data_IF_732489113170
#
_entry.id   IF_732489113170
#
_cell.length_a   1.000
_cell.length_b   1.000
_cell.length_c   1.000
_cell.angle_alpha   90.00
_cell.angle_beta   90.00
_cell.angle_gamma   90.00
#
_symmetry.space_group_name_H-M   'P 1'
#
loop_
_entity.id
_entity.type
_entity.pdbx_description
1 polymer ?
#
# COMPACT_ATOMS: atom_id res chain seq x y z
N UNK A 1 39.41 -44.89 -88.31
CA UNK A 1 38.75 -46.58 -87.36
C UNK A 1 38.55 -45.93 -86.41
N UNK A 2 37.34 -47.08 -86.18
CA UNK A 2 36.71 -46.63 -84.96
C UNK A 2 36.95 -47.61 -83.88
N UNK A 3 36.88 -48.03 -82.46
CA UNK A 3 35.69 -47.20 -82.25
C UNK A 3 35.94 -47.15 -80.84
N UNK A 4 35.53 -46.52 -79.52
CA UNK A 4 33.98 -47.04 -79.26
C UNK A 4 33.71 -46.53 -78.00
N UNK A 5 32.09 -45.91 -78.03
CA UNK A 5 30.89 -45.92 -76.38
C UNK A 5 31.00 -45.69 -75.30
N UNK A 6 30.38 -44.75 -74.31
CA UNK A 6 29.73 -44.76 -73.45
C UNK A 6 29.85 -44.02 -72.30
N UNK A 7 28.59 -43.24 -72.55
CA UNK A 7 27.82 -42.78 -71.32
C UNK A 7 28.21 -42.28 -70.04
N UNK A 8 27.19 -41.26 -69.06
CA UNK A 8 26.45 -41.47 -67.70
C UNK A 8 27.62 -40.30 -66.95
N UNK A 9 27.03 -39.28 -66.67
CA UNK A 9 26.67 -38.75 -65.79
C UNK A 9 27.54 -38.06 -64.76
N UNK A 10 26.82 -36.93 -64.30
CA UNK A 10 26.93 -36.15 -62.75
C UNK A 10 28.13 -35.79 -61.90
N UNK A 11 28.83 -34.54 -62.43
CA UNK A 11 28.82 -33.63 -61.15
C UNK A 11 29.68 -33.83 -60.12
N UNK A 12 30.81 -32.73 -60.08
CA UNK A 12 31.41 -32.21 -58.60
C UNK A 12 32.32 -30.56 -58.87
N UNK A 13 31.80 -30.04 -58.43
CA UNK A 13 32.98 -28.75 -57.74
C UNK A 13 34.07 -28.26 -58.64
N UNK A 14 33.96 -27.04 -58.87
CA UNK A 14 35.12 -26.17 -58.21
C UNK A 14 34.73 -24.76 -58.73
N UNK A 15 34.56 -23.67 -57.76
CA UNK A 15 35.45 -23.17 -56.86
C UNK A 15 36.24 -21.99 -57.37
N UNK A 16 35.76 -20.67 -58.24
CA UNK A 16 35.61 -19.31 -56.78
C UNK A 16 35.29 -18.34 -57.79
N UNK A 17 35.05 -17.22 -57.21
CA UNK A 17 34.97 -16.05 -56.19
C UNK A 17 33.89 -14.68 -56.00
N UNK A 18 33.86 -14.14 -55.23
CA UNK A 18 33.27 -12.55 -54.82
C UNK A 18 32.25 -12.73 -54.25
N UNK A 19 31.67 -11.61 -53.89
CA UNK A 19 30.57 -10.87 -52.94
C UNK A 19 29.91 -11.87 -51.65
N UNK A 20 30.32 -11.96 -50.90
CA UNK A 20 30.16 -12.11 -49.72
C UNK A 20 30.91 -10.73 -48.30
N UNK A 21 29.70 -9.57 -48.43
CA UNK A 21 30.89 -8.90 -47.56
C UNK A 21 29.58 -7.21 -47.06
N UNK A 22 28.34 -7.47 -47.20
CA UNK A 22 27.28 -6.84 -46.72
C UNK A 22 26.32 -6.99 -45.71
N UNK A 23 25.85 -8.23 -45.28
CA UNK A 23 24.91 -8.35 -44.31
C UNK A 23 25.09 -8.90 -43.21
N UNK A 24 26.30 -8.52 -42.48
CA UNK A 24 25.91 -9.23 -40.74
C UNK A 24 26.35 -8.15 -40.44
N UNK A 25 26.43 -6.81 -40.06
CA UNK A 25 26.82 -5.66 -39.42
C UNK A 25 25.49 -4.85 -38.84
N UNK A 26 24.12 -5.54 -39.34
CA UNK A 26 23.04 -4.35 -38.98
C UNK A 26 22.50 -5.29 -37.56
N UNK A 27 22.81 -6.61 -37.42
CA UNK A 27 21.73 -7.20 -36.24
C UNK A 27 22.27 -7.34 -34.63
N UNK A 28 23.77 -6.42 -34.39
CA UNK A 28 23.96 -6.19 -33.25
C UNK A 28 23.51 -5.01 -32.55
N UNK A 29 23.10 -3.88 -33.00
CA UNK A 29 23.40 -2.80 -32.46
C UNK A 29 21.38 -2.35 -31.66
N UNK A 30 20.45 -3.00 -32.03
CA UNK A 30 19.02 -3.44 -30.99
C UNK A 30 19.01 -3.83 -29.86
N UNK A 31 20.05 -4.94 -29.37
CA UNK A 31 19.84 -5.38 -28.29
C UNK A 31 20.83 -4.81 -27.45
N UNK A 32 21.44 -3.72 -27.05
CA UNK A 32 22.15 -2.89 -26.61
C UNK A 32 21.29 -1.41 -25.52
N UNK A 33 19.88 -1.58 -26.17
CA UNK A 33 19.23 -0.44 -25.27
C UNK A 33 18.50 -1.24 -24.27
N UNK A 34 17.79 -2.16 -23.72
CA UNK A 34 17.20 -2.68 -22.98
C UNK A 34 18.27 -3.29 -21.40
N UNK A 35 19.24 -2.89 -22.05
CA UNK A 35 20.27 -3.25 -20.80
C UNK A 35 21.15 -2.08 -20.04
N UNK A 36 20.47 -1.05 -20.26
CA UNK A 36 21.17 0.53 -19.71
C UNK A 36 19.86 1.43 -18.83
N UNK A 37 19.29 0.65 -18.07
CA UNK A 37 18.48 1.18 -17.47
C UNK A 37 18.34 1.32 -15.61
N UNK A 38 18.92 0.34 -15.32
CA UNK A 38 19.78 -0.07 -14.01
C UNK A 38 20.29 1.08 -13.13
N UNK A 39 18.98 1.39 -12.04
CA UNK A 39 19.98 2.81 -11.53
C UNK A 39 19.48 4.13 -11.59
N UNK A 40 18.48 4.27 -12.88
CA UNK A 40 17.94 5.63 -13.34
C UNK A 40 16.95 5.62 -13.05
N UNK A 41 16.10 7.34 -12.55
CA UNK A 41 14.48 7.03 -11.82
C UNK A 41 13.72 6.57 -13.20
N UNK A 42 12.62 6.23 -13.03
CA UNK A 42 11.74 6.06 -14.33
C UNK A 42 11.03 6.89 -14.66
N UNK A 43 11.27 7.63 -16.05
CA UNK A 43 10.13 8.86 -16.34
C UNK A 43 8.95 8.16 -16.51
N UNK A 44 7.88 8.45 -15.62
CA UNK A 44 6.43 9.08 -15.78
C UNK A 44 6.13 9.72 -16.30
N UNK A 45 5.26 9.95 -17.64
CA UNK A 45 4.66 11.40 -18.21
C UNK A 45 3.46 11.74 -18.05
N UNK A 46 3.54 13.20 -18.09
CA UNK A 46 1.94 13.56 -18.15
C UNK A 46 0.71 12.81 -19.01
N UNK A 47 1.90 12.80 -20.47
CA UNK A 47 1.11 12.24 -21.58
C UNK A 47 0.10 10.91 -21.23
N UNK A 48 1.25 10.09 -20.82
CA UNK A 48 0.31 8.18 -20.64
C UNK A 48 -0.51 8.72 -19.88
N UNK A 49 -0.83 9.33 -18.33
CA UNK A 49 -1.91 9.28 -18.05
C UNK A 49 -2.87 9.90 -18.36
N UNK A 50 -2.55 10.99 -19.94
CA UNK A 50 -3.71 11.99 -20.48
C UNK A 50 -4.29 10.55 -21.80
N UNK A 51 -3.33 9.91 -21.51
CA UNK A 51 -3.67 8.66 -23.13
C UNK A 51 -4.62 7.93 -22.40
N UNK A 52 -4.36 7.04 -21.23
CA UNK A 52 -5.09 6.54 -20.58
C UNK A 52 -6.37 6.69 -20.25
N UNK A 53 -6.38 7.30 -19.33
CA UNK A 53 -8.03 8.45 -19.48
C UNK A 53 -8.55 8.73 -20.50
N UNK A 54 -8.18 9.22 -21.43
CA UNK A 54 -9.12 8.91 -23.14
C UNK A 54 -9.34 7.70 -23.59
N UNK A 55 -8.98 6.78 -23.10
CA UNK A 55 -9.08 5.36 -23.66
C UNK A 55 -10.56 4.93 -23.33
N UNK A 56 -11.22 4.51 -24.41
CA UNK A 56 -12.40 3.66 -24.00
C UNK A 56 -12.12 2.40 -23.92
N UNK A 57 -12.39 1.64 -22.65
CA UNK A 57 -12.29 0.32 -22.55
C UNK A 57 -13.86 -0.57 -22.54
N UNK A 58 -13.66 -1.88 -23.50
CA UNK A 58 -14.40 -2.67 -23.23
C UNK A 58 -14.77 -4.02 -22.07
N UNK A 59 -14.35 -3.56 -20.70
CA UNK A 59 -13.97 -4.47 -20.01
C UNK A 59 -15.15 -4.63 -18.73
N UNK A 60 -15.49 -5.37 -18.81
CA UNK A 60 -16.99 -5.49 -17.78
C UNK A 60 -16.86 -5.45 -15.99
N UNK A 61 -17.07 -3.94 -16.00
CA UNK A 61 -16.43 -3.37 -14.80
C UNK A 61 -17.59 -3.86 -14.13
N UNK A 62 -18.64 -4.34 -14.17
CA UNK A 62 -19.33 -5.00 -13.10
C UNK A 62 -19.58 -6.61 -13.13
N UNK A 63 -18.72 -7.67 -13.69
CA UNK A 63 -18.23 -8.66 -13.89
C UNK A 63 -16.71 -9.09 -13.20
N UNK A 64 -16.37 -9.44 -11.70
CA UNK A 64 -15.32 -9.94 -11.05
C UNK A 64 -14.38 -11.12 -11.97
N UNK A 65 -14.81 -11.33 -12.37
CA UNK A 65 -14.18 -12.76 -13.11
C UNK A 65 -13.67 -12.13 -14.25
N UNK A 66 -14.33 -10.80 -15.11
CA UNK A 66 -14.11 -10.15 -16.25
C UNK A 66 -12.84 -8.99 -15.69
N UNK A 67 -12.68 -8.87 -14.54
CA UNK A 67 -11.70 -7.51 -14.03
C UNK A 67 -10.52 -8.77 -13.26
N UNK A 68 -11.06 -10.12 -12.81
CA UNK A 68 -9.42 -10.76 -12.20
C UNK A 68 -9.21 -11.00 -13.71
N UNK A 69 -9.45 -11.20 -14.81
CA UNK A 69 -8.80 -12.11 -15.78
C UNK A 69 -8.21 -10.92 -16.48
N UNK A 70 -8.53 -10.02 -17.01
CA UNK A 70 -7.91 -8.06 -16.92
C UNK A 70 -6.58 -8.09 -16.45
N UNK A 71 -6.85 -8.52 -14.72
CA UNK A 71 -5.86 -7.32 -14.20
C UNK A 71 -4.68 -9.16 -14.33
N UNK A 72 -4.93 -10.33 -13.66
CA UNK A 72 -3.75 -11.33 -14.23
C UNK A 72 -3.56 -11.35 -15.38
N UNK A 73 -3.91 -10.92 -16.22
CA UNK A 73 -3.64 -11.26 -17.44
C UNK A 73 -2.59 -10.55 -17.82
N UNK A 74 -2.65 -8.95 -17.26
CA UNK A 74 -1.75 -7.97 -17.32
C UNK A 74 -0.60 -8.06 -16.62
N UNK A 75 -0.44 -8.97 -15.61
CA UNK A 75 0.80 -8.98 -14.94
C UNK A 75 2.17 -10.04 -15.54
N UNK A 76 3.26 -9.70 -15.22
CA UNK A 76 4.27 -10.96 -15.12
C UNK A 76 3.74 -12.06 -15.45
N UNK A 77 4.64 -13.13 -15.28
CA UNK A 77 4.91 -14.55 -15.36
C UNK A 77 5.11 -14.69 -13.35
N UNK A 78 5.97 -13.80 -12.97
CA UNK A 78 6.38 -13.48 -10.96
C UNK A 78 6.07 -12.40 -10.78
N UNK A 79 5.34 -12.20 -9.60
CA UNK A 79 5.04 -10.69 -9.15
C UNK A 79 5.53 -11.48 -7.50
N UNK A 80 5.99 -9.90 -7.11
CA UNK A 80 6.51 -10.23 -5.55
C UNK A 80 5.14 -9.43 -4.63
N UNK A 81 4.58 -10.00 -3.50
CA UNK A 81 3.46 -8.95 -2.81
C UNK A 81 4.28 -8.65 -1.77
N UNK A 82 4.64 -7.22 -1.69
CA UNK A 82 5.34 -6.58 -0.44
C UNK A 82 4.84 -6.73 1.23
N UNK A 83 3.74 -6.15 1.10
CA UNK A 83 2.66 -6.38 2.46
C UNK A 83 2.81 -7.59 3.10
N UNK A 84 3.29 -7.55 4.54
CA UNK A 84 2.96 -8.55 5.50
C UNK A 84 1.78 -10.02 5.34
N UNK A 85 0.59 -8.75 5.00
CA UNK A 85 -0.85 -8.94 5.28
C UNK A 85 -1.02 -9.76 4.15
N UNK A 86 0.02 -10.00 2.97
CA UNK A 86 -0.35 -10.93 1.78
C UNK A 86 -1.26 -10.39 0.36
N UNK A 87 -1.44 -9.09 0.64
CA UNK A 87 -1.71 -8.18 -0.60
C UNK A 87 -1.41 -7.48 -1.67
N UNK A 88 -1.38 -8.26 -2.71
CA UNK A 88 -0.99 -7.80 -4.32
C UNK A 88 -2.35 -6.47 -4.40
N UNK A 89 -1.29 -5.39 -4.36
CA UNK A 89 -2.28 -4.20 -4.56
C UNK A 89 -1.94 -4.15 -6.31
N UNK A 90 -3.37 -3.60 -6.94
CA UNK A 90 -3.35 -2.67 -8.16
C UNK A 90 -3.83 -1.66 -8.06
N UNK A 91 -3.81 -1.24 -9.32
CA UNK A 91 -4.69 0.08 -10.12
C UNK A 91 -4.62 0.52 -11.31
N UNK A 92 -5.73 0.84 -11.92
CA UNK A 92 -5.98 0.92 -13.22
C UNK A 92 -6.71 2.27 -13.30
N UNK A 93 -7.04 2.34 -15.00
CA UNK A 93 -7.91 3.57 -15.29
C UNK A 93 -9.23 3.19 -16.01
N UNK A 94 -10.50 3.15 -15.82
CA UNK A 94 -11.91 2.54 -17.01
C UNK A 94 -12.80 3.64 -16.57
N UNK A 95 -13.10 3.97 -17.83
CA UNK A 95 -14.23 4.79 -18.45
C UNK A 95 -14.32 6.48 -17.25
N UNK A 96 -12.50 7.16 -17.63
CA UNK A 96 -12.02 8.44 -16.97
C UNK A 96 -11.98 7.84 -15.43
N UNK A 97 -12.48 7.16 -14.57
CA UNK A 97 -12.21 7.03 -13.43
C UNK A 97 -10.94 5.84 -13.21
N UNK A 98 -10.24 6.40 -12.35
CA UNK A 98 -8.88 5.46 -11.04
C UNK A 98 -9.98 4.16 -10.38
N UNK A 99 -9.45 3.22 -10.81
CA UNK A 99 -9.76 1.83 -9.53
C UNK A 99 -8.51 1.58 -8.81
N UNK A 100 -9.14 1.07 -8.05
CA UNK A 100 -8.29 0.33 -7.08
C UNK A 100 -8.50 -0.97 -6.60
N UNK A 101 -7.38 -2.03 -6.00
CA UNK A 101 -7.81 -3.05 -5.85
C UNK A 101 -6.40 -3.87 -5.17
N UNK A 102 -7.07 -5.29 -4.60
CA UNK A 102 -5.97 -6.25 -4.61
C UNK A 102 -6.97 -7.92 -4.80
N UNK A 103 -5.28 -8.68 -5.31
CA UNK A 103 -5.15 -10.12 -4.95
C UNK A 103 -4.97 -10.57 -3.47
N UNK A 104 -5.85 -10.66 -2.65
CA UNK A 104 -5.13 -11.09 -1.32
C UNK A 104 -4.85 -12.61 -0.75
N UNK A 105 -3.75 -13.28 -0.94
CA UNK A 105 -3.51 -14.63 -0.59
C UNK A 105 -3.39 -14.89 0.88
N UNK A 106 -4.55 -14.81 1.80
CA UNK A 106 -5.27 -14.77 3.34
C UNK A 106 -4.20 -15.95 3.63
N UNK A 107 -4.01 -16.04 5.13
CA UNK A 107 -3.30 -17.23 5.64
C UNK A 107 -3.83 -18.35 5.41
N UNK A 108 -5.66 -18.56 5.83
CA UNK A 108 -6.23 -19.29 5.77
C UNK A 108 -6.90 -19.79 4.86
N UNK A 109 -7.26 -19.25 3.72
CA UNK A 109 -7.89 -19.05 2.33
C UNK A 109 -7.28 -20.11 1.03
N UNK A 110 -5.80 -19.40 1.29
CA UNK A 110 -4.83 -19.68 0.57
C UNK A 110 -4.39 -20.89 0.39
N UNK A 111 -4.53 -21.55 1.88
CA UNK A 111 -4.73 -22.52 2.02
C UNK A 111 -5.38 -24.15 1.63
N UNK A 112 -6.23 -22.99 1.12
CA UNK A 112 -8.28 -23.86 1.09
C UNK A 112 -7.98 -23.99 -0.41
N UNK A 113 -6.41 -23.11 -1.53
CA UNK A 113 -6.90 -23.36 -3.14
C UNK A 113 -7.44 -21.86 -3.30
N UNK A 114 -8.22 -20.61 -2.61
CA UNK A 114 -8.89 -19.59 -2.72
C UNK A 114 -7.89 -18.56 -2.82
N UNK A 115 -8.59 -17.70 -3.14
CA UNK A 115 -7.55 -15.74 -2.94
C UNK A 115 -8.85 -15.12 -3.12
N UNK A 116 -8.83 -14.03 -2.33
CA UNK A 116 -9.38 -12.67 -2.39
C UNK A 116 -9.29 -11.84 -3.31
N UNK A 117 -10.39 -11.22 -4.37
CA UNK A 117 -10.16 -10.45 -5.03
C UNK A 117 -11.22 -9.09 -5.08
N UNK A 118 -10.32 -8.08 -4.86
CA UNK A 118 -11.45 -6.76 -4.57
C UNK A 118 -11.07 -5.72 -5.09
N UNK A 119 -12.12 -5.04 -5.54
CA UNK A 119 -11.53 -3.91 -6.29
C UNK A 119 -12.85 -2.68 -6.27
N UNK A 120 -12.20 -1.36 -5.81
CA UNK A 120 -13.25 -0.18 -6.11
C UNK A 120 -12.78 1.02 -6.64
N UNK A 121 -13.60 2.05 -7.36
CA UNK A 121 -12.87 3.51 -7.56
C UNK A 121 -12.04 3.76 -6.47
N UNK A 122 -10.93 4.35 -6.81
CA UNK A 122 -9.87 5.02 -5.72
C UNK A 122 -10.73 5.63 -5.34
N UNK A 123 -11.14 6.38 -3.70
CA UNK A 123 -11.83 7.47 -2.78
C UNK A 123 -11.04 8.69 -2.85
N UNK A 124 -11.71 9.87 -3.17
CA UNK A 124 -11.14 11.46 -2.92
C UNK A 124 -12.18 11.88 -1.87
N UNK A 125 -11.32 12.68 -1.20
CA UNK A 125 -12.56 13.67 -0.20
C UNK A 125 -13.22 14.46 -0.39
N UNK A 126 -13.92 14.56 -2.08
CA UNK A 126 -15.16 15.53 -2.46
C UNK A 126 -16.39 14.19 -2.47
N UNK A 127 -15.98 13.11 -2.78
CA UNK A 127 -17.13 12.11 -2.99
C UNK A 127 -17.22 11.50 -2.19
N UNK A 128 -18.38 10.50 -1.54
CA UNK A 128 -19.04 9.66 -0.48
C UNK A 128 -17.74 8.25 -1.47
N UNK A 129 -18.22 7.39 -0.21
CA UNK A 129 -17.19 6.04 -0.26
C UNK A 129 -17.46 5.31 -1.25
N UNK A 130 -16.87 4.83 -2.47
CA UNK A 130 -17.42 4.17 -3.47
C UNK A 130 -17.79 2.34 -3.29
N UNK A 131 -18.90 1.46 -3.67
CA UNK A 131 -19.20 0.45 -3.39
C UNK A 131 -17.83 -0.47 -3.81
N UNK A 132 -17.18 -1.22 -2.59
CA UNK A 132 -16.00 -2.32 -3.09
C UNK A 132 -16.76 -4.13 -3.56
N UNK A 133 -16.56 -3.95 -4.71
CA UNK A 133 -16.50 -5.43 -5.51
C UNK A 133 -15.78 -6.34 -4.76
N UNK A 134 -15.66 -7.32 -3.87
CA UNK A 134 -15.33 -8.87 -3.52
C UNK A 134 -16.25 -9.75 -3.69
N UNK A 135 -14.88 -10.36 -3.91
CA UNK A 135 -15.47 -11.58 -4.32
C UNK A 135 -14.54 -12.57 -3.59
N UNK A 136 -14.36 -13.92 -2.94
CA UNK A 136 -13.61 -14.80 -3.26
C UNK A 136 -13.99 -16.12 -3.87
N UNK A 137 -12.28 -16.32 -4.53
CA UNK A 137 -12.17 -17.10 -6.10
C UNK A 137 -11.70 -18.26 -5.83
N UNK A 138 -11.78 -19.35 -6.58
CA UNK A 138 -11.64 -20.49 -6.20
C UNK A 138 -11.68 -21.43 -7.32
N UNK A 139 -11.27 -22.97 -7.00
CA UNK A 139 -11.94 -24.09 -8.56
C UNK A 139 -13.00 -23.50 -9.02
N UNK A 140 -14.26 -23.88 -8.59
CA UNK A 140 -15.89 -23.10 -9.05
C UNK A 140 -15.67 -21.96 -9.66
N UNK A 141 -14.56 -21.27 -9.17
CA UNK A 141 -15.00 -19.51 -10.98
C UNK A 141 -13.75 -20.07 -11.32
N UNK A 142 -13.28 -21.57 -11.55
CA UNK A 142 -12.30 -21.49 -12.56
C UNK A 142 -10.76 -21.35 -12.14
N UNK A 143 -10.21 -20.93 -11.63
CA UNK A 143 -9.48 -20.46 -10.36
C UNK A 143 -8.08 -21.27 -9.71
N UNK A 144 -7.47 -21.48 -10.37
CA UNK A 144 -6.49 -22.11 -9.61
C UNK A 144 -5.52 -21.46 -8.40
N UNK A 145 -5.61 -22.03 -7.39
CA UNK A 145 -4.76 -20.86 -6.49
C UNK A 145 -3.29 -22.64 -5.75
N UNK A 146 -2.54 -22.67 -6.43
CA UNK A 146 -1.65 -23.44 -5.66
C UNK A 146 0.01 -23.22 -5.17
N UNK A 147 0.31 -23.89 -3.42
CA UNK A 147 0.97 -23.64 -3.69
C UNK A 147 2.41 -24.39 -4.12
N UNK A 148 3.36 -23.71 -4.57
CA UNK A 148 4.59 -24.33 -5.09
C UNK A 148 5.67 -24.52 -4.31
N UNK A 149 6.06 -23.81 -3.41
CA UNK A 149 7.01 -23.46 -1.96
C UNK A 149 6.44 -22.62 -0.33
N UNK A 150 7.24 -22.56 0.13
CA UNK A 150 6.80 -21.92 1.36
C UNK A 150 7.04 -20.18 0.97
N UNK A 151 6.10 -19.48 1.32
CA UNK A 151 5.68 -18.14 0.93
C UNK A 151 5.49 -17.99 -0.52
N UNK A 152 5.38 -19.39 -1.85
CA UNK A 152 5.02 -19.02 -2.67
C UNK A 152 4.13 -19.46 -3.38
N UNK A 153 3.51 -19.05 -4.30
CA UNK A 153 2.06 -19.05 -4.84
C UNK A 153 1.74 -19.52 -6.56
N UNK A 154 1.03 -19.60 -7.02
CA UNK A 154 0.10 -20.08 -8.11
C UNK A 154 -0.68 -19.94 -8.29
N UNK A 155 -1.30 -18.75 -9.18
CA UNK A 155 -2.46 -18.22 -9.92
C UNK A 155 -2.84 -18.75 -10.68
N UNK A 156 -3.79 -19.86 -11.40
CA UNK A 156 -4.01 -19.37 -12.84
C UNK A 156 -5.61 -19.49 -13.36
N UNK A 157 -5.76 -18.51 -14.57
CA UNK A 157 -7.22 -18.31 -14.72
C UNK A 157 -6.96 -17.88 -16.06
N UNK A 158 -8.07 -18.86 -16.91
CA UNK A 158 -8.31 -18.96 -18.07
C UNK A 158 -7.13 -18.80 -19.08
N UNK A 159 -5.80 -19.97 -18.86
CA UNK A 159 -4.50 -20.17 -19.45
C UNK A 159 -3.56 -19.01 -19.44
N UNK A 160 -3.92 -18.07 -18.40
CA UNK A 160 -3.23 -16.89 -17.84
C UNK A 160 -2.05 -17.63 -16.28
N UNK A 161 -1.30 -17.90 -16.01
CA UNK A 161 -0.58 -18.16 -14.98
C UNK A 161 0.52 -17.30 -14.20
N UNK A 162 0.61 -17.03 -13.10
CA UNK A 162 1.25 -15.85 -12.11
C UNK A 162 1.61 -16.57 -10.67
N UNK A 163 2.58 -16.47 -10.80
CA UNK A 163 4.02 -16.52 -9.21
C UNK A 163 3.93 -15.52 -8.56
N UNK A 164 2.90 -15.87 -7.36
CA UNK A 164 2.94 -14.61 -6.45
C UNK A 164 4.16 -15.23 -5.58
N UNK A 165 5.35 -14.14 -4.75
CA UNK A 165 6.03 -14.43 -3.85
C UNK A 165 5.40 -13.28 -3.00
N UNK A 166 5.80 -13.76 -1.86
CA UNK A 166 5.05 -13.88 -0.68
C UNK A 166 6.59 -12.69 0.06
N UNK A 167 6.51 -11.66 0.87
CA UNK A 167 7.74 -11.19 0.86
C UNK A 167 8.49 -11.75 2.31
N UNK A 168 9.64 -12.19 2.05
CA UNK A 168 10.48 -12.66 3.20
C UNK A 168 11.20 -12.34 3.75
N UNK A 169 10.82 -12.14 5.20
CA UNK A 169 10.98 -11.34 6.38
C UNK A 169 11.61 -12.23 7.57
N UNK A 170 11.93 -13.20 7.18
CA UNK A 170 12.02 -14.70 8.33
C UNK A 170 13.38 -14.52 9.17
N UNK A 171 14.52 -13.83 8.04
CA UNK A 171 16.02 -13.62 8.79
C UNK A 171 15.64 -11.89 9.66
N UNK A 172 14.41 -11.60 9.47
CA UNK A 172 14.53 -9.42 9.74
C UNK A 172 14.20 -9.64 11.79
N UNK A 173 14.83 -9.11 12.36
CA UNK A 173 15.05 -9.22 13.76
C UNK A 173 14.90 -7.71 14.47
N UNK A 174 14.61 -7.42 15.41
CA UNK A 174 15.19 -6.42 15.99
C UNK A 174 16.44 -6.29 16.37
N UNK A 175 17.14 -4.94 15.97
CA UNK A 175 18.56 -4.74 17.17
C UNK A 175 18.36 -4.99 18.77
N UNK A 176 19.13 -5.49 19.13
CA UNK A 176 19.14 -6.01 21.06
C UNK A 176 18.92 -4.54 21.45
N UNK A 177 19.17 -3.46 20.88
CA UNK A 177 19.30 -2.11 21.43
C UNK A 177 18.06 -1.22 21.34
N UNK A 178 16.87 -1.79 20.05
CA UNK A 178 15.70 -1.51 20.23
C UNK A 178 14.61 -2.13 20.67
N UNK A 179 15.04 -3.03 21.43
CA UNK A 179 13.93 -3.16 22.51
C UNK A 179 13.92 -3.14 24.45
N UNK A 180 12.90 -2.78 25.01
CA UNK A 180 12.65 -2.65 26.50
C UNK A 180 12.60 -3.93 27.00
N UNK A 181 12.98 -3.71 28.29
CA UNK A 181 12.74 -5.06 29.29
C UNK A 181 10.92 -5.65 29.58
N UNK A 182 10.43 -4.57 29.32
CA UNK A 182 9.14 -4.68 29.36
C UNK A 182 8.66 -5.36 27.43
N UNK A 183 9.50 -5.12 27.17
CA UNK A 183 8.71 -5.12 25.60
C UNK A 183 9.00 -6.35 24.61
N UNK A 184 7.84 -6.99 23.85
CA UNK A 184 7.69 -8.33 22.84
C UNK A 184 7.52 -7.98 21.90
N UNK A 185 9.18 -8.85 20.93
CA UNK A 185 8.70 -8.24 19.54
C UNK A 185 7.53 -9.47 19.32
N UNK A 186 6.78 -9.07 18.06
CA UNK A 186 5.45 -9.81 17.51
C UNK A 186 6.21 -10.09 16.40
N UNK A 187 6.65 -9.07 15.36
CA UNK A 187 7.14 -9.40 13.88
C UNK A 187 7.54 -8.50 13.36
N UNK A 188 7.94 -8.83 11.96
CA UNK A 188 8.45 -7.73 11.29
C UNK A 188 7.22 -7.47 9.99
N UNK A 189 6.52 -6.08 10.07
CA UNK A 189 5.75 -5.81 9.26
C UNK A 189 6.25 -4.93 8.26
N UNK A 190 5.94 -5.08 6.87
CA UNK A 190 5.79 -4.19 5.87
C UNK A 190 4.64 -3.61 5.42
N UNK A 191 4.54 -2.36 4.94
CA UNK A 191 3.54 -1.73 4.65
C UNK A 191 3.29 -1.59 3.44
N UNK A 192 2.47 -0.53 2.92
CA UNK A 192 1.90 -0.74 1.97
C UNK A 192 2.59 0.80 0.94
N UNK A 193 3.13 1.89 2.07
CA UNK A 193 3.91 2.63 1.65
C UNK A 193 5.72 1.96 1.75
N UNK A 194 5.39 1.10 1.63
CA UNK A 194 7.02 0.36 1.62
C UNK A 194 8.19 0.20 2.95
N UNK A 195 7.64 0.88 3.58
CA UNK A 195 8.65 0.96 5.26
C UNK A 195 7.99 -0.13 5.69
N UNK A 196 9.07 -0.18 6.18
CA UNK A 196 9.72 -1.74 7.32
C UNK A 196 9.03 -1.16 8.93
N UNK A 197 8.86 -1.96 9.42
CA UNK A 197 8.41 -1.96 10.93
C UNK A 197 8.44 -3.01 11.69
N UNK A 198 9.24 -3.08 12.90
CA UNK A 198 8.73 -4.27 13.97
C UNK A 198 7.16 -3.68 14.82
N UNK A 199 6.61 -4.58 14.70
CA UNK A 199 5.51 -4.35 15.71
C UNK A 199 6.34 -4.96 17.01
N UNK A 200 5.87 -4.38 17.95
CA UNK A 200 6.60 -4.52 19.25
C UNK A 200 4.67 -4.19 20.27
N UNK A 201 5.14 -5.00 21.20
CA UNK A 201 4.20 -4.71 22.49
C UNK A 201 4.38 -4.84 23.98
N UNK A 202 4.58 -3.71 24.64
CA UNK A 202 5.09 -3.51 25.81
C UNK A 202 3.83 -4.00 26.53
N UNK A 203 4.63 -5.29 27.89
CA UNK A 203 3.70 -5.97 28.53
C UNK A 203 3.38 -5.04 29.67
N UNK A 204 4.40 -4.32 30.33
CA UNK A 204 3.50 -3.39 31.58
C UNK A 204 2.90 -2.17 31.11
N UNK A 205 2.99 -2.05 30.02
CA UNK A 205 2.33 -0.50 29.69
C UNK A 205 0.60 -1.12 28.88
N UNK A 206 0.74 -2.28 28.12
CA UNK A 206 -0.11 -2.86 27.67
C UNK A 206 -0.65 -2.15 26.32
N UNK A 207 0.21 -2.09 25.63
CA UNK A 207 0.29 -0.89 24.46
C UNK A 207 1.27 -1.57 23.15
N UNK A 208 0.75 -1.33 21.95
CA UNK A 208 1.57 -1.70 20.81
C UNK A 208 2.55 -0.33 19.99
N UNK A 209 3.38 -0.65 19.65
CA UNK A 209 4.06 0.38 19.23
C UNK A 209 5.03 -0.37 17.55
N UNK A 210 4.71 0.76 16.71
CA UNK A 210 5.67 0.34 15.19
C UNK A 210 6.74 1.11 15.18
N UNK A 211 7.92 0.01 15.75
CA UNK A 211 9.30 1.09 15.65
C UNK A 211 9.75 0.58 14.23
N UNK A 212 10.50 1.93 13.71
CA UNK A 212 11.21 1.66 12.17
C UNK A 212 12.49 0.70 12.21
N UNK A 213 12.09 0.11 10.87
CA UNK A 213 13.29 -1.07 10.69
C UNK A 213 14.39 -0.54 10.14
N UNK A 214 15.44 0.08 10.60
CA UNK A 214 17.06 0.79 10.34
C UNK A 214 17.78 -0.55 9.71
N UNK A 215 17.06 -1.67 9.74
CA UNK A 215 18.34 -2.92 9.46
C UNK A 215 18.70 -3.02 8.03
N UNK A 216 17.49 -1.98 7.23
CA UNK A 216 17.81 -1.69 5.95
C UNK A 216 17.33 -0.23 5.70
N UNK A 217 18.04 -0.18 4.63
CA UNK A 217 18.06 1.71 4.10
C UNK A 217 16.17 1.80 3.87
N UNK A 218 15.51 2.56 5.10
CA UNK A 218 14.16 2.78 4.52
C UNK A 218 14.36 4.00 3.12
N UNK A 219 12.96 3.54 2.52
CA UNK A 219 12.63 4.14 1.00
C UNK A 219 12.40 5.56 1.53
N UNK A 220 13.05 6.45 2.14
CA UNK A 220 12.61 7.46 2.32
C UNK A 220 13.58 8.71 3.03
N UNK A 221 13.39 9.89 2.83
CA UNK A 221 14.04 11.01 3.63
C UNK A 221 13.04 11.62 4.41
N UNK A 222 13.95 12.40 5.65
CA UNK A 222 13.55 12.64 7.07
C UNK A 222 13.41 14.35 6.62
N UNK A 223 12.61 15.14 7.34
CA UNK A 223 12.42 16.60 7.56
C UNK A 223 12.52 16.51 9.18
N UNK A 224 13.40 17.25 10.03
CA UNK A 224 13.01 17.46 11.16
C UNK A 224 11.72 18.93 11.45
N UNK A 225 11.00 17.88 12.10
CA UNK A 225 9.65 18.99 12.68
C UNK A 225 10.52 20.08 13.69
N UNK A 226 10.04 21.42 13.59
CA UNK A 226 10.26 22.62 13.30
C UNK A 226 10.16 22.71 14.87
N UNK A 227 9.51 22.68 15.56
CA UNK A 227 9.06 22.44 16.94
C UNK A 227 10.23 21.58 17.94
N UNK A 228 11.33 20.75 17.34
CA UNK A 228 12.45 19.67 17.66
C UNK A 228 12.81 18.42 16.83
N UNK A 229 14.10 18.63 17.03
CA UNK A 229 14.50 17.74 16.34
C UNK A 229 14.61 15.98 16.57
N UNK A 230 14.11 15.67 17.78
CA UNK A 230 13.74 14.60 18.06
C UNK A 230 11.92 13.89 17.03
N UNK A 231 11.20 15.05 16.21
CA UNK A 231 10.81 14.65 15.24
C UNK A 231 10.67 14.59 14.12
N UNK A 232 10.78 13.40 13.45
CA UNK A 232 10.99 13.15 12.12
C UNK A 232 9.95 12.77 10.90
N UNK A 233 9.87 14.32 10.16
CA UNK A 233 8.75 13.69 9.24
C UNK A 233 9.22 12.74 8.03
N UNK A 234 8.26 11.74 7.65
CA UNK A 234 8.71 11.03 5.76
C UNK A 234 8.27 12.13 5.01
N UNK A 235 9.45 12.39 4.00
CA UNK A 235 8.96 13.34 2.76
C UNK A 235 8.19 13.07 1.37
N UNK A 236 7.95 11.49 1.85
CA UNK A 236 7.26 10.66 1.03
C UNK A 236 6.07 10.70 1.26
N UNK A 237 6.24 9.35 2.96
CA UNK A 237 4.81 8.97 3.40
C UNK A 237 4.16 10.20 4.19
N UNK A 238 4.39 11.16 4.57
CA UNK A 238 4.01 11.92 6.10
C UNK A 238 3.78 11.05 7.01
N UNK A 239 4.86 9.96 7.27
CA UNK A 239 5.09 9.03 8.65
C UNK A 239 6.25 10.01 9.66
N UNK A 240 5.34 10.51 10.67
CA UNK A 240 5.80 11.14 11.63
C UNK A 240 6.16 10.13 12.86
N UNK A 241 8.10 10.48 13.28
CA UNK A 241 8.93 9.10 13.90
C UNK A 241 8.97 10.26 15.01
N UNK A 242 9.14 9.54 16.56
CA UNK A 242 9.81 10.22 17.71
C UNK A 242 10.93 9.32 18.00
N UNK A 243 12.16 9.92 17.81
CA UNK A 243 13.52 9.56 17.84
C UNK A 243 13.63 9.69 19.68
N UNK A 244 13.41 8.31 20.27
CA UNK A 244 13.34 7.81 21.46
C UNK A 244 14.97 8.29 22.04
N UNK A 245 14.34 8.95 23.58
CA UNK A 245 15.80 9.39 24.46
C UNK A 245 16.35 8.34 25.01
N UNK A 246 16.07 6.79 25.27
CA UNK A 246 16.07 5.80 25.84
C UNK A 246 16.93 4.46 25.09
N UNK A 247 16.40 4.74 24.13
CA UNK A 247 17.20 3.96 22.74
C UNK A 247 17.23 4.56 21.40
N UNK A 248 18.29 4.23 20.61
CA UNK A 248 18.70 4.02 19.32
C UNK A 248 17.88 3.71 18.45
N UNK A 249 16.63 4.17 18.49
CA UNK A 249 15.26 3.52 17.42
C UNK A 249 14.21 5.06 17.26
N UNK A 250 13.10 4.56 16.50
CA UNK A 250 12.50 5.58 16.05
C UNK A 250 11.06 5.03 15.88
N UNK A 251 10.50 5.26 16.62
CA UNK A 251 8.61 4.81 17.07
C UNK A 251 7.80 5.71 16.36
N UNK A 252 7.04 5.12 15.39
CA UNK A 252 5.82 5.79 14.97
C UNK A 252 4.71 6.81 15.85
N UNK A 253 4.84 7.92 15.42
CA UNK A 253 3.89 8.47 16.48
C UNK A 253 2.84 9.41 15.81
N UNK A 254 2.55 9.57 14.57
CA UNK A 254 1.80 9.77 13.56
C UNK A 254 1.64 9.91 11.98
N UNK A 255 0.88 8.99 11.80
CA UNK A 255 0.32 9.58 10.13
C UNK A 255 -0.27 10.66 9.67
N UNK A 256 -0.14 10.98 8.31
CA UNK A 256 -0.76 12.79 7.65
C UNK A 256 -2.56 12.20 7.46
N UNK A 257 -3.03 12.58 7.99
CA UNK A 257 -4.55 12.68 8.51
C UNK A 257 -5.30 12.68 6.96
N UNK A 258 -4.47 13.47 5.85
CA UNK A 258 -4.86 13.64 4.51
C UNK A 258 -4.93 12.36 3.47
N UNK A 259 -3.97 11.53 4.21
CA UNK A 259 -3.59 10.25 3.39
C UNK A 259 -4.63 8.89 3.68
N UNK A 260 -4.66 8.97 5.60
CA UNK A 260 -6.01 7.79 5.68
C UNK A 260 -7.41 8.18 5.49
N UNK A 261 -7.90 9.61 5.00
CA UNK A 261 -8.81 9.91 4.77
C UNK A 261 -9.49 9.62 3.61
N UNK A 262 -8.45 9.21 2.77
CA UNK A 262 -8.42 8.77 1.34
C UNK A 262 -8.32 7.03 1.16
N UNK A 263 -7.82 6.66 2.15
CA UNK A 263 -7.56 5.27 2.26
C UNK A 263 -6.34 5.11 0.68
N UNK A 264 -5.60 5.72 0.99
CA UNK A 264 -4.27 5.75 -0.08
C UNK A 264 -2.94 4.60 0.94
N UNK A 265 -2.19 4.29 -0.08
CA UNK A 265 -1.45 3.86 0.63
C UNK A 265 0.17 4.16 1.58
N UNK A 266 -0.37 5.44 2.46
CA UNK A 266 0.50 6.27 3.33
C UNK A 266 -0.59 6.67 4.50
N UNK A 267 -1.35 5.66 4.31
CA UNK A 267 -3.09 6.10 5.49
C UNK A 267 -1.79 5.31 6.87
N UNK A 268 -1.44 3.93 7.18
CA UNK A 268 -0.62 3.82 7.76
C UNK A 268 -0.44 2.44 7.95
N UNK A 269 0.54 1.74 8.94
CA UNK A 269 0.18 0.37 9.14
C UNK A 269 -0.59 -0.31 10.41
N UNK A 270 -1.77 0.24 10.49
CA UNK A 270 -3.10 0.05 11.12
C UNK A 270 -3.54 -1.56 10.82
N UNK A 271 -3.30 -1.93 10.19
CA UNK A 271 -4.46 -3.45 9.16
C UNK A 271 -2.44 -4.40 8.30
N UNK A 272 -1.74 -4.12 8.53
CA UNK A 272 -0.73 -4.89 7.79
C UNK A 272 0.30 -5.52 8.92
N UNK A 273 -0.50 -6.38 9.48
CA UNK A 273 -0.10 -7.47 10.40
C UNK A 273 1.25 -8.43 9.51
N UNK A 274 2.05 -8.91 10.75
CA UNK A 274 2.97 -9.78 10.58
C UNK A 274 2.90 -11.46 10.31
N UNK A 275 2.09 -11.15 9.16
CA UNK A 275 0.66 -12.48 9.63
C UNK A 275 1.84 -13.70 9.09
N UNK A 276 2.61 -13.84 8.08
CA UNK A 276 3.51 -15.04 7.53
C UNK A 276 4.52 -15.10 8.78
N UNK A 277 4.91 -14.40 10.43
CA UNK A 277 5.92 -14.44 10.52
C UNK A 277 5.33 -14.67 12.24
N UNK A 278 4.12 -15.03 12.66
CA UNK A 278 3.44 -14.45 14.05
C UNK A 278 4.13 -16.11 14.27
N UNK A 279 4.30 -16.07 15.79
CA UNK A 279 5.38 -16.79 16.41
C UNK A 279 3.86 -17.76 17.22
N UNK A 280 3.20 -18.52 17.23
CA UNK A 280 2.68 -19.08 18.26
C UNK A 280 1.35 -18.34 18.22
N UNK A 281 0.74 -17.85 19.61
CA UNK A 281 -0.20 -17.07 19.62
C UNK A 281 0.20 -15.67 20.19
N UNK A 282 1.05 -15.00 19.72
CA UNK A 282 1.79 -14.25 20.65
C UNK A 282 0.92 -12.52 19.95
N UNK A 283 0.72 -12.75 19.24
CA UNK A 283 -0.12 -11.57 18.58
C UNK A 283 -1.82 -11.38 18.87
N UNK A 284 -2.02 -12.44 18.83
CA UNK A 284 -3.51 -12.92 20.09
C UNK A 284 -3.91 -12.52 21.53
N UNK A 285 -2.66 -13.03 21.75
CA UNK A 285 -2.29 -12.96 23.56
C UNK A 285 -1.71 -11.64 24.29
N UNK A 286 -1.28 -10.61 23.10
CA UNK A 286 -1.04 -9.46 23.44
C UNK A 286 -2.33 -8.62 23.53
N UNK A 287 -3.18 -8.84 21.88
CA UNK A 287 -4.72 -8.00 21.98
C UNK A 287 -5.06 -8.27 23.10
N UNK A 288 -5.41 -9.75 23.39
CA UNK A 288 -6.05 -10.15 24.85
C UNK A 288 -6.18 -9.57 26.32
N UNK A 289 -4.70 -9.03 26.13
CA UNK A 289 -4.04 -8.22 27.54
C UNK A 289 -5.18 -6.54 27.20
N UNK A 290 -4.77 -5.95 26.52
CA UNK A 290 -5.44 -4.94 26.11
C UNK A 290 -6.86 -5.11 25.90
N UNK A 291 -7.56 -5.90 25.19
CA UNK A 291 -8.59 -6.20 25.21
C UNK A 291 -9.10 -7.29 25.28
N UNK A 292 -9.40 -7.74 26.63
CA UNK A 292 -10.34 -8.92 27.33
C UNK A 292 -11.19 -9.18 26.71
N UNK A 293 -12.15 -8.61 26.31
CA UNK A 293 -13.47 -8.41 25.80
C UNK A 293 -13.52 -9.38 24.58
N UNK A 294 -12.40 -9.80 23.85
CA UNK A 294 -11.94 -10.56 22.43
C UNK A 294 -11.51 -11.81 22.67
N UNK A 295 -12.07 -12.15 24.32
CA UNK A 295 -11.53 -13.61 24.37
C UNK A 295 -12.37 -14.57 23.74
N UNK A 296 -11.53 -15.48 22.77
CA UNK A 296 -12.60 -16.46 22.47
C UNK A 296 -13.92 -15.77 20.68
N UNK A 297 -13.21 -14.70 20.53
CA UNK A 297 -14.20 -13.62 19.06
C UNK A 297 -13.06 -13.87 18.46
N UNK A 298 -11.60 -13.97 18.40
CA UNK A 298 -10.49 -13.49 18.03
C UNK A 298 -9.49 -15.39 17.73
N UNK A 299 -9.01 -15.21 16.65
CA UNK A 299 -8.25 -16.30 15.78
C UNK A 299 -6.48 -15.49 16.42
N UNK A 300 -5.97 -16.52 16.03
CA UNK A 300 -4.53 -15.90 16.29
C UNK A 300 -3.36 -15.39 15.62
N UNK A 301 -4.41 -14.38 14.47
CA UNK A 301 -4.28 -12.80 13.41
C UNK A 301 -4.90 -11.76 14.28
N UNK A 302 -5.97 -12.52 14.92
CA UNK A 302 -6.55 -10.58 15.31
C UNK A 302 -7.73 -10.64 14.52
N UNK A 303 -7.99 -11.78 14.30
CA UNK A 303 -9.66 -11.85 13.22
C UNK A 303 -10.71 -12.89 13.33
N UNK A 304 -11.77 -12.15 13.06
CA UNK A 304 -12.73 -13.04 13.75
C UNK A 304 -13.39 -14.01 12.94
N UNK A 305 -14.10 -15.24 13.90
CA UNK A 305 -14.07 -16.43 13.17
C UNK A 305 -14.50 -16.65 11.33
N UNK A 306 -15.27 -15.91 11.00
CA UNK A 306 -15.77 -14.99 9.70
C UNK A 306 -14.61 -14.61 8.48
N UNK A 307 -13.90 -14.09 9.57
CA UNK A 307 -12.33 -13.26 8.64
C UNK A 307 -13.61 -12.01 8.31
N UNK A 308 -14.62 -11.19 9.05
CA UNK A 308 -14.25 -9.84 7.86
C UNK A 308 -14.33 -8.56 8.89
N UNK A 309 -14.16 -9.35 10.24
CA UNK A 309 -13.59 -8.06 11.15
C UNK A 309 -12.12 -8.46 11.53
N UNK A 310 -11.00 -7.41 11.80
CA UNK A 310 -9.75 -7.44 12.29
C UNK A 310 -9.54 -6.37 13.15
N UNK A 311 -8.99 -7.19 14.56
CA UNK A 311 -8.01 -6.19 14.90
C UNK A 311 -7.19 -4.88 14.68
N UNK A 312 -7.69 -3.74 14.95
CA UNK A 312 -7.13 -2.93 14.65
C UNK A 312 -5.79 -2.03 15.20
N UNK A 313 -4.68 -1.97 14.92
CA UNK A 313 -3.58 -1.69 15.57
C UNK A 313 -3.21 -0.43 14.85
N UNK A 314 -3.72 0.54 15.81
CA UNK A 314 -3.54 2.18 15.44
C UNK A 314 -2.80 3.05 16.40
N UNK A 315 -1.73 3.30 17.06
CA UNK A 315 -0.93 3.59 18.32
C UNK A 315 -0.15 4.77 18.14
N UNK A 316 -0.69 5.54 17.20
CA UNK A 316 -0.41 7.00 16.79
C UNK A 316 -1.53 7.61 15.92
N UNK A 317 -1.39 9.35 15.88
CA UNK A 317 -2.19 10.54 15.62
C UNK A 317 -2.46 9.99 14.40
N UNK A 318 -3.70 10.78 13.73
CA UNK A 318 -3.95 11.01 12.52
C UNK A 318 -3.66 12.63 12.78
N UNK A 319 -2.45 13.47 12.18
CA UNK A 319 -2.18 14.19 12.16
C UNK A 319 -1.95 15.60 10.73
N UNK A 320 -2.44 16.56 11.33
CA UNK A 320 -2.75 17.76 10.27
C UNK A 320 -1.70 18.26 9.67
N UNK A 321 -1.25 19.03 10.85
CA UNK A 321 0.07 19.82 11.75
C UNK A 321 0.93 19.46 12.14
N UNK A 322 2.45 20.19 12.18
CA UNK A 322 3.10 19.80 13.06
C UNK A 322 3.07 19.98 14.80
N UNK A 323 2.68 20.86 14.64
CA UNK A 323 1.93 21.16 16.24
C UNK A 323 0.99 19.87 16.74
N UNK A 324 -0.01 19.46 15.99
CA UNK A 324 -0.34 18.16 16.53
C UNK A 324 0.51 16.65 17.19
N UNK A 325 1.90 17.15 16.56
CA UNK A 325 2.98 15.98 17.18
C UNK A 325 3.39 16.56 18.13
N UNK A 326 3.43 18.18 18.77
CA UNK A 326 4.02 18.68 19.80
C UNK A 326 3.29 17.57 21.21
N UNK A 327 2.35 17.34 21.25
CA UNK A 327 2.19 16.39 23.11
C UNK A 327 3.25 15.00 23.15
N UNK A 328 3.42 14.52 22.07
CA UNK A 328 4.51 13.90 22.10
C UNK A 328 5.96 13.97 22.76
N UNK A 329 6.36 15.01 22.56
CA UNK A 329 7.78 15.60 23.21
C UNK A 329 7.41 16.36 24.01
N UNK A 330 6.22 16.60 24.37
CA UNK A 330 5.95 17.27 26.06
C UNK A 330 6.02 16.11 26.81
N UNK A 331 5.20 14.80 26.33
CA UNK A 331 5.48 13.96 27.48
C UNK A 331 6.60 13.46 27.66
N UNK A 332 6.93 13.43 26.60
CA UNK A 332 8.65 12.41 26.53
C UNK A 332 9.76 12.76 27.34
N UNK A 333 9.45 14.57 27.40
CA UNK A 333 10.37 15.35 28.22
C UNK A 333 10.05 15.92 29.29
N UNK A 334 8.75 15.55 30.38
CA UNK A 334 8.31 16.42 31.27
C UNK A 334 8.88 15.06 32.25
N UNK A 335 9.21 15.95 33.24
CA UNK A 335 9.86 15.82 34.52
C UNK A 335 8.71 15.00 35.50
N UNK A 336 7.06 14.94 35.13
CA UNK A 336 6.43 14.55 35.72
C UNK A 336 5.53 13.46 35.31
N UNK A 337 6.48 12.71 34.07
CA UNK A 337 6.12 11.32 33.67
C UNK A 337 6.69 10.55 34.07
N UNK A 338 6.43 9.47 35.17
CA UNK A 338 7.39 8.06 35.53
C UNK A 338 8.84 8.01 34.69
N UNK A 339 9.29 7.37 34.94
CA UNK A 339 10.47 6.85 34.25
C UNK A 339 9.76 5.35 33.61
N UNK A 340 8.50 4.76 34.11
CA UNK A 340 8.22 3.84 33.71
C UNK A 340 7.06 3.95 33.10
N UNK A 341 6.66 5.00 32.42
CA UNK A 341 5.43 5.59 32.39
C UNK A 341 5.75 6.03 30.93
N UNK A 342 6.97 6.13 30.87
CA UNK A 342 7.54 7.27 29.44
C UNK A 342 6.97 6.55 27.91
N UNK A 343 7.04 5.50 27.89
CA UNK A 343 6.37 4.59 26.76
C UNK A 343 5.01 4.72 26.28
N UNK A 344 4.37 5.54 27.19
CA UNK A 344 2.82 5.62 27.41
C UNK A 344 2.84 6.98 26.60
N UNK A 345 4.12 7.75 26.16
CA UNK A 345 3.68 9.15 25.65
C UNK A 345 3.95 8.98 23.93
N UNK A 346 4.18 7.60 23.85
CA UNK A 346 4.02 7.62 22.45
C UNK A 346 2.70 6.15 21.63
N UNK A 347 2.08 6.88 22.51
CA UNK A 347 1.02 6.09 21.96
C UNK A 347 -0.48 7.29 22.26
N UNK A 348 -1.70 7.26 21.43
CA UNK A 348 -2.95 7.91 21.48
C UNK A 348 -3.78 6.78 21.89
N UNK A 349 -4.64 7.37 23.07
CA UNK A 349 -5.59 6.46 23.43
C UNK A 349 -6.89 6.67 22.47
N UNK A 350 -7.46 5.43 21.87
CA UNK A 350 -8.52 5.68 21.42
C UNK A 350 -9.51 5.73 21.27
N UNK A 351 -9.82 5.74 22.85
CA UNK A 351 -11.10 6.46 23.21
C UNK A 351 -11.01 8.04 23.60
N UNK A 352 -9.86 8.92 22.84
CA UNK A 352 -9.69 10.52 22.70
C UNK A 352 -9.59 10.60 21.11
N UNK A 353 -9.28 9.67 20.45
CA UNK A 353 -9.34 9.91 18.89
C UNK A 353 -10.75 9.86 18.43
N UNK A 354 -11.40 9.07 19.05
CA UNK A 354 -12.93 8.45 18.45
C UNK A 354 -13.73 9.77 18.91
N UNK A 355 -13.40 10.59 20.14
CA UNK A 355 -13.96 12.02 20.34
C UNK A 355 -13.55 12.72 19.67
N UNK A 356 -12.34 13.07 19.39
CA UNK A 356 -11.61 13.87 18.35
C UNK A 356 -12.28 13.89 16.84
N UNK A 357 -12.33 12.91 16.23
CA UNK A 357 -13.15 12.35 14.91
C UNK A 357 -14.78 12.70 14.95
N UNK A 358 -15.59 12.98 16.18
CA UNK A 358 -16.78 13.43 16.26
C UNK A 358 -16.84 14.91 16.58
N UNK A 359 -16.10 15.37 16.66
CA UNK A 359 -16.07 17.13 16.89
C UNK A 359 -16.19 17.64 15.62
N UNK A 360 -16.80 18.30 14.96
CA UNK A 360 -17.29 18.98 14.05
C UNK A 360 -16.53 20.14 14.22
N UNK A 361 -15.76 20.70 12.79
CA UNK A 361 -14.86 21.97 12.55
C UNK A 361 -15.55 23.23 13.15
N UNK A 362 -14.63 24.27 13.53
CA UNK A 362 -15.69 25.18 13.81
C UNK A 362 -16.01 26.26 13.13
N UNK A 363 -17.57 26.44 13.53
CA UNK A 363 -17.95 26.83 12.57
C UNK A 363 -17.04 28.54 11.60
N UNK A 364 -17.27 28.54 10.31
CA UNK A 364 -16.81 30.17 9.54
C UNK A 364 -17.16 30.95 10.59
N UNK A 365 -16.13 32.02 10.89
CA UNK A 365 -16.83 32.98 11.96
C UNK A 365 -17.66 34.24 10.46
N UNK A 366 -18.66 34.04 11.41
CA UNK A 366 -19.84 34.60 10.79
C UNK A 366 -18.87 36.00 10.20
N UNK A 367 -19.19 35.80 8.72
CA UNK A 367 -18.70 37.31 7.92
C UNK A 367 -19.55 38.61 7.79
N UNK A 368 -20.01 39.18 9.12
CA UNK A 368 -20.49 40.40 9.51
C UNK A 368 -20.46 40.95 8.17
N UNK A 369 -22.03 41.35 7.69
CA UNK A 369 -22.52 41.64 6.74
C UNK A 369 -22.44 43.43 6.14
N UNK A 370 -21.37 43.53 5.20
CA UNK A 370 -21.52 45.06 4.55
C UNK A 370 -22.47 45.15 4.08
N UNK A 371 -23.47 46.18 4.61
CA UNK A 371 -24.89 47.04 3.87
C UNK A 371 -24.56 47.23 2.71
N UNK A 372 -25.19 46.49 1.58
CA UNK A 372 -25.33 47.17 0.97
C UNK A 372 -26.52 48.28 0.97
N UNK A 373 -25.75 49.26 0.48
CA UNK A 373 -27.07 50.62 0.61
C UNK A 373 -27.97 50.19 -1.10
N UNK A 374 -29.34 49.91 -1.43
CA UNK A 374 -29.91 49.80 -2.37
C UNK A 374 -30.35 50.77 -2.60
N UNK A 375 -30.32 50.87 -3.92
CA UNK A 375 -31.20 52.44 -4.19
C UNK A 375 -32.27 52.24 -4.66
N UNK A 376 -33.29 52.60 -4.37
CA UNK A 376 -34.65 52.42 -3.99
C UNK A 376 -35.36 53.78 -5.86
N UNK A 377 -35.72 52.16 -7.11
CA UNK A 377 -36.50 53.10 -7.91
C UNK A 377 -38.02 52.58 -7.59
N UNK A 378 -38.36 53.27 -7.13
CA UNK A 378 -40.07 53.17 -7.08
C UNK A 378 -40.80 53.60 -8.82
N UNK A 379 -41.70 52.06 -8.53
CA UNK A 379 -42.51 52.80 -10.13
C UNK A 379 -43.67 53.00 -9.18
N UNK A 380 -44.13 54.38 -10.23
CA UNK A 380 -46.08 53.70 -9.07
C UNK A 380 -46.78 54.90 -9.81
N UNK A 381 -47.87 54.69 -10.57
CA UNK A 381 -48.97 55.33 -10.89
C UNK A 381 -48.94 56.56 -12.67
N UNK A 382 -49.77 55.21 -13.31
CA UNK A 382 -50.47 56.53 -14.35
C UNK A 382 -51.66 56.86 -14.05
N UNK A 383 -51.77 57.25 -15.46
CA UNK A 383 -53.45 58.43 -14.95
C UNK A 383 -53.73 59.64 -14.36
N UNK A 384 -53.62 60.55 -15.60
CA UNK A 384 -55.14 61.01 -15.84
C UNK A 384 -54.51 62.34 -16.47
N UNK A 385 -55.55 61.76 -17.92
CA UNK A 385 -55.67 62.85 -19.20
C UNK A 385 -56.53 64.18 -18.30
N UNK A 386 -57.01 64.94 -19.40
CA UNK A 386 -57.25 65.93 -19.32
C UNK A 386 -58.62 66.12 -18.99
N UNK A 387 -59.53 67.27 -18.54
CA UNK A 387 -60.93 67.24 -18.29
C UNK A 387 -61.88 66.49 -17.74
#
# INVERSE_FOLDING_TARGET
MTPNESTAAKARRSVRLSLLSVLLAGGALCAAAAARAEGLPRLTTHQGYVEDVSRSSGLAIDDPLAVFGFVLGALPETVTVYPTENYFYFSFVYDKARYAGNIRLDNVDREKGKVHFAYFEELAEWKDQPPVKHTLLGQEHGVAVEKVEDLVWRISFRGKTVTFRLNDLRGVKPPATALGPDETYIGPVFDDAAVRFFLVYNRRLELFHYVLDETAPAPETYAAATITDRILIGNRTGFAYYRDHKRERKILIGVFEGNSRVNNAFDGPFDQLPDNFIEGDTLRDAILAIEPSLKGKIDRFGSSPDGADRYLISPYAHYRTEEDLHPFHECATSKDVPAEAYYGCFVIDPAAEEQAMQEEPPPEPEKKGKKTVSTERKNAKAARAAK
#
